data_IF_430662032961
#
_entry.id   IF_430662032961
#
_cell.length_a   1.000
_cell.length_b   1.000
_cell.length_c   1.000
_cell.angle_alpha   90.00
_cell.angle_beta   90.00
_cell.angle_gamma   90.00
#
_symmetry.space_group_name_H-M   'P 1'
#
loop_
_entity.id
_entity.type
_entity.pdbx_description
1 polymer ?
#
# COMPACT_ATOMS: atom_id res chain seq x y z
N UNK A 1 -0.91 -16.42 2.90
CA UNK A 1 -1.27 -15.18 4.18
C UNK A 1 -0.85 -13.82 3.64
N UNK A 2 0.12 -13.72 3.22
CA UNK A 2 -0.33 -12.15 1.81
C UNK A 2 -1.11 -12.09 1.45
N UNK A 3 -2.04 -12.90 0.43
CA UNK A 3 -3.64 -12.88 0.22
C UNK A 3 -4.66 -12.41 1.05
N UNK A 4 -4.61 -13.13 2.05
CA UNK A 4 -5.55 -13.14 3.07
C UNK A 4 -5.35 -11.62 3.56
N UNK A 5 -4.14 -11.27 4.75
CA UNK A 5 -3.62 -9.88 4.98
C UNK A 5 -4.00 -9.18 4.02
N UNK A 6 -3.90 -8.76 2.80
CA UNK A 6 -4.08 -7.98 1.75
C UNK A 6 -5.61 -8.06 2.06
N UNK A 7 -6.61 -9.40 1.18
CA UNK A 7 -8.10 -8.61 1.54
C UNK A 7 -8.60 -8.41 2.68
N UNK A 8 -8.28 -8.88 3.90
CA UNK A 8 -8.61 -8.42 5.31
C UNK A 8 -8.39 -6.93 5.81
N UNK A 9 -6.61 -6.40 4.94
CA UNK A 9 -6.10 -4.79 4.82
C UNK A 9 -7.87 -4.25 3.88
N UNK A 10 -7.98 -4.67 2.85
CA UNK A 10 -9.49 -4.01 2.33
C UNK A 10 -10.38 -3.90 2.81
N UNK A 11 -11.30 -5.11 3.55
CA UNK A 11 -11.72 -5.04 4.11
C UNK A 11 -11.72 -3.69 5.23
N UNK A 12 -11.20 -4.05 6.09
CA UNK A 12 -10.89 -2.68 6.97
C UNK A 12 -11.21 -1.80 6.81
N UNK A 13 -10.65 -1.40 5.51
CA UNK A 13 -10.44 -0.23 4.85
C UNK A 13 -11.95 0.32 4.38
N UNK A 14 -12.63 -0.60 4.01
CA UNK A 14 -13.86 -0.25 3.46
C UNK A 14 -14.95 -0.33 4.93
N UNK A 15 -14.65 -0.55 5.91
CA UNK A 15 -15.20 -0.70 7.10
C UNK A 15 -14.96 0.75 8.04
N UNK A 16 -14.05 1.74 7.62
CA UNK A 16 -13.02 2.68 8.04
C UNK A 16 -14.34 3.82 7.35
N UNK A 17 -14.35 3.50 5.71
CA UNK A 17 -14.77 4.22 5.10
C UNK A 17 -16.46 4.51 5.47
N UNK A 18 -16.97 3.42 6.00
CA UNK A 18 -18.65 2.91 5.96
C UNK A 18 -18.53 3.45 7.39
N UNK A 19 -17.90 3.47 8.28
CA UNK A 19 -18.25 4.25 9.81
C UNK A 19 -17.98 5.50 9.47
N UNK A 20 -16.83 6.10 8.78
CA UNK A 20 -16.86 7.72 8.47
C UNK A 20 -18.06 8.37 7.54
N UNK A 21 -18.94 7.93 6.80
CA UNK A 21 -20.09 8.09 6.42
C UNK A 21 -21.33 8.55 7.43
N UNK A 22 -20.95 7.42 8.83
CA UNK A 22 -22.10 8.00 9.57
C UNK A 22 -21.52 8.59 10.84
N UNK A 23 -20.52 9.17 10.88
CA UNK A 23 -19.51 9.69 11.92
C UNK A 23 -19.11 11.05 12.07
N UNK A 24 -18.59 11.23 10.34
CA UNK A 24 -17.70 12.87 9.95
C UNK A 24 -18.93 13.60 10.04
N UNK A 25 -18.45 14.71 10.47
CA UNK A 25 -19.18 15.85 10.54
C UNK A 25 -19.75 16.55 9.00
N UNK A 26 -20.69 17.68 8.39
CA UNK A 26 -20.96 17.47 7.50
C UNK A 26 -19.75 18.36 6.48
N UNK A 27 -18.42 19.26 7.62
CA UNK A 27 -17.67 19.72 7.25
C UNK A 27 -16.27 19.52 7.22
N UNK A 28 -15.96 18.45 6.62
CA UNK A 28 -14.67 17.87 6.87
C UNK A 28 -12.89 18.06 6.16
N UNK A 29 -12.05 18.36 7.38
CA UNK A 29 -10.84 18.80 6.54
C UNK A 29 -9.97 18.20 5.85
N UNK A 30 -10.32 18.14 3.83
CA UNK A 30 -9.84 17.26 3.08
C UNK A 30 -8.45 17.69 3.00
N UNK A 31 -7.78 18.84 3.16
CA UNK A 31 -6.07 19.40 2.64
C UNK A 31 -6.08 20.03 4.14
N UNK A 32 -4.27 20.03 4.16
CA UNK A 32 -3.13 20.81 4.96
C UNK A 32 -2.23 21.48 4.37
N UNK A 33 -2.00 22.64 4.32
CA UNK A 33 -0.83 23.21 3.86
C UNK A 33 0.80 22.96 5.00
N UNK A 34 1.30 23.26 4.13
CA UNK A 34 2.71 23.12 4.67
C UNK A 34 3.06 23.65 5.81
N UNK A 35 2.30 24.55 6.48
CA UNK A 35 2.22 25.01 7.88
C UNK A 35 1.11 23.91 9.09
N UNK A 36 0.64 22.99 8.27
CA UNK A 36 -0.32 21.97 9.25
C UNK A 36 -1.86 23.08 9.35
N UNK A 37 -1.85 24.02 8.92
CA UNK A 37 -3.05 24.49 9.27
C UNK A 37 -4.23 23.94 7.46
N UNK A 38 -5.80 23.93 8.18
CA UNK A 38 -6.38 23.75 6.99
C UNK A 38 -7.03 24.50 5.67
N UNK A 39 -6.41 24.10 4.72
CA UNK A 39 -6.23 25.44 2.95
C UNK A 39 -7.54 24.39 2.80
N UNK A 40 -7.99 23.84 2.57
CA UNK A 40 -9.29 22.88 1.69
C UNK A 40 -10.17 22.07 3.04
N UNK A 41 -11.51 22.77 3.07
CA UNK A 41 -12.64 21.89 3.35
C UNK A 41 -12.88 21.45 2.75
N UNK A 42 -14.26 20.08 3.07
CA UNK A 42 -14.91 19.68 1.66
C UNK A 42 -16.28 19.13 2.38
N UNK A 43 -17.01 18.45 2.07
CA UNK A 43 -18.61 17.62 1.93
C UNK A 43 -17.88 16.15 2.85
N UNK A 44 -18.66 15.75 3.54
CA UNK A 44 -19.08 14.12 4.50
C UNK A 44 -19.04 13.27 2.88
N UNK A 45 -19.91 13.26 1.94
CA UNK A 45 -19.78 12.52 0.96
C UNK A 45 -18.41 12.37 0.23
N UNK A 46 -18.10 13.47 0.20
CA UNK A 46 -16.86 13.99 -0.97
C UNK A 46 -15.84 13.41 0.03
N UNK A 47 -15.21 13.58 1.38
CA UNK A 47 -14.24 12.90 2.00
C UNK A 47 -14.78 11.39 1.32
N UNK A 48 -15.74 10.85 1.97
CA UNK A 48 -15.99 9.26 2.16
C UNK A 48 -15.47 8.60 0.81
N UNK A 49 -16.32 9.50 -0.24
CA UNK A 49 -16.12 8.97 -1.94
C UNK A 49 -14.81 8.95 -2.31
N UNK A 50 -13.88 10.15 -2.09
CA UNK A 50 -12.67 10.34 -2.45
C UNK A 50 -11.91 9.17 -1.44
N UNK A 51 -11.86 8.87 0.00
CA UNK A 51 -11.15 7.51 0.14
C UNK A 51 -11.20 6.37 -0.22
N UNK A 52 -12.96 6.05 -0.65
CA UNK A 52 -13.46 4.62 -0.53
C UNK A 52 -12.52 4.53 -2.26
N UNK A 53 -12.65 5.65 -2.88
CA UNK A 53 -12.31 5.22 -4.87
C UNK A 53 -11.04 5.50 -4.79
N UNK A 54 -10.15 6.04 -3.50
CA UNK A 54 -8.83 5.59 -3.40
C UNK A 54 -8.31 4.19 -3.50
N UNK A 55 -8.70 4.29 -1.98
CA UNK A 55 -8.98 2.48 -1.47
C UNK A 55 -9.03 1.19 -2.55
N UNK A 56 -10.31 1.71 -3.36
CA UNK A 56 -10.25 0.75 -4.53
C UNK A 56 -9.71 0.48 -5.49
N UNK A 57 -9.17 1.55 -5.62
CA UNK A 57 -8.38 2.04 -7.17
C UNK A 57 -6.60 1.19 -6.50
N UNK A 58 -6.47 1.56 -5.46
CA UNK A 58 -5.02 0.96 -4.95
C UNK A 58 -5.63 -0.62 -4.75
N UNK A 59 -6.35 -1.28 -4.05
CA UNK A 59 -6.69 -2.38 -3.76
C UNK A 59 -7.26 -3.24 -5.27
N UNK A 60 -7.61 -2.70 -6.51
CA UNK A 60 -7.37 -3.23 -7.52
C UNK A 60 -6.68 -3.33 -8.22
N UNK A 61 -5.66 -2.06 -7.93
CA UNK A 61 -4.24 -1.99 -8.87
C UNK A 61 -3.21 -3.58 -8.23
N UNK A 62 -3.14 -3.18 -6.95
CA UNK A 62 -2.16 -4.47 -6.33
C UNK A 62 -2.62 -5.76 -6.56
N UNK A 63 -3.91 -5.97 -6.26
CA UNK A 63 -4.48 -7.08 -7.16
C UNK A 63 -4.04 -7.67 -8.18
N UNK A 64 -4.57 -6.68 -9.77
CA UNK A 64 -4.38 -6.63 -10.81
C UNK A 64 -2.56 -7.01 -11.01
N UNK A 65 -1.99 -5.98 -10.47
CA UNK A 65 -0.42 -6.90 -10.45
C UNK A 65 0.02 -7.85 -10.24
N UNK A 66 -0.55 -8.70 -8.86
CA UNK A 66 -0.25 -9.56 -8.47
C UNK A 66 -0.76 -10.84 -8.91
N UNK A 67 -1.45 -10.64 -9.43
CA UNK A 67 -2.33 -12.21 -10.59
C UNK A 67 -1.66 -11.86 -11.60
N UNK A 68 -1.09 -10.67 -12.53
CA UNK A 68 -0.46 -10.29 -13.64
C UNK A 68 0.98 -10.98 -13.63
N UNK A 69 1.86 -10.72 -12.72
CA UNK A 69 3.06 -10.98 -12.46
C UNK A 69 3.07 -12.61 -13.12
N UNK A 70 2.35 -13.52 -12.71
CA UNK A 70 2.80 -14.72 -13.24
C UNK A 70 2.75 -14.82 -14.49
N UNK A 71 2.64 -14.15 -15.74
CA UNK A 71 2.34 -13.54 -17.02
C UNK A 71 2.89 -12.65 -17.29
N UNK A 72 3.29 -12.18 -16.52
CA UNK A 72 4.41 -10.86 -17.14
C UNK A 72 5.51 -11.35 -18.30
N UNK A 73 6.15 -11.07 -19.02
CA UNK A 73 7.08 -11.38 -19.79
C UNK A 73 8.53 -10.93 -18.78
N UNK A 74 9.47 -11.72 -19.66
CA UNK A 74 10.90 -11.83 -18.05
C UNK A 74 11.47 -9.83 -18.32
N UNK A 75 11.04 -9.47 -19.45
CA UNK A 75 11.80 -7.81 -20.32
C UNK A 75 11.24 -7.06 -18.97
N UNK A 76 9.76 -7.17 -18.08
CA UNK A 76 9.82 -6.42 -17.12
C UNK A 76 10.03 -6.80 -15.78
N UNK A 77 10.38 -8.30 -15.47
CA UNK A 77 11.19 -8.77 -13.90
C UNK A 77 12.40 -7.89 -14.31
N UNK A 78 12.25 -6.73 -12.74
CA UNK A 78 13.00 -5.98 -12.78
C UNK A 78 13.96 -6.81 -11.40
N UNK A 79 14.83 -7.63 -11.78
CA UNK A 79 16.32 -8.34 -10.48
C UNK A 79 17.02 -8.03 -11.22
N UNK A 80 18.24 -8.16 -10.20
CA UNK A 80 19.66 -8.51 -10.76
C UNK A 80 20.13 -9.21 -11.63
N UNK A 81 20.82 -8.99 -12.93
CA UNK A 81 20.72 -9.94 -14.08
C UNK A 81 21.52 -11.30 -13.88
N UNK A 82 22.15 -11.40 -12.72
CA UNK A 82 22.73 -12.24 -12.31
C UNK A 82 21.82 -13.18 -12.21
N UNK A 83 21.21 -12.94 -10.72
CA UNK A 83 19.65 -13.64 -10.59
C UNK A 83 18.75 -14.26 -11.40
N UNK A 84 18.24 -13.20 -12.31
CA UNK A 84 17.58 -13.45 -13.17
C UNK A 84 17.77 -14.87 -13.94
N UNK A 85 19.08 -14.94 -14.41
CA UNK A 85 19.56 -15.79 -15.23
C UNK A 85 18.92 -17.16 -14.33
N UNK A 86 19.68 -17.71 -13.12
CA UNK A 86 19.32 -18.63 -12.53
C UNK A 86 18.03 -18.84 -12.10
N UNK A 87 17.47 -17.65 -11.39
CA UNK A 87 15.99 -17.99 -11.42
C UNK A 87 15.47 -18.23 -13.02
N UNK A 88 15.49 -17.67 -14.28
CA UNK A 88 15.02 -17.75 -15.31
C UNK A 88 15.54 -19.26 -16.31
N UNK A 89 16.25 -19.99 -15.61
CA UNK A 89 17.20 -21.21 -15.95
C UNK A 89 15.99 -22.51 -16.41
N UNK A 90 15.26 -22.22 -15.42
CA UNK A 90 14.55 -23.50 -15.36
C UNK A 90 12.89 -23.43 -15.04
N UNK A 91 12.23 -23.99 -15.75
CA UNK A 91 10.67 -24.10 -15.45
C UNK A 91 10.02 -23.72 -14.22
N UNK A 92 10.25 -24.61 -13.41
CA UNK A 92 9.96 -25.02 -11.92
C UNK A 92 10.82 -23.10 -11.13
N UNK A 93 11.82 -22.66 -11.66
CA UNK A 93 12.39 -21.58 -10.74
C UNK A 93 11.75 -20.38 -10.76
N UNK A 94 11.44 -20.28 -12.42
CA UNK A 94 10.49 -19.35 -13.14
C UNK A 94 8.70 -19.01 -12.03
N UNK A 95 8.48 -20.53 -12.13
CA UNK A 95 7.16 -20.42 -11.53
C UNK A 95 7.28 -20.17 -10.18
N UNK A 96 8.52 -20.39 -8.99
CA UNK A 96 8.55 -20.19 -7.83
C UNK A 96 9.00 -18.44 -7.73
N UNK A 97 9.85 -18.01 -8.52
CA UNK A 97 10.16 -16.46 -8.53
C UNK A 97 9.09 -15.63 -8.89
N UNK A 98 7.94 -16.35 -9.45
CA UNK A 98 6.87 -15.35 -10.08
C UNK A 98 6.02 -15.78 -9.26
N UNK A 99 5.97 -16.59 -8.29
CA UNK A 99 4.82 -16.82 -7.12
C UNK A 99 5.42 -15.72 -6.00
N UNK A 100 6.66 -15.86 -5.85
CA UNK A 100 7.35 -15.11 -4.47
C UNK A 100 6.99 -13.54 -4.93
N UNK A 101 7.09 -12.99 -6.14
CA UNK A 101 6.92 -11.94 -6.91
C UNK A 101 4.97 -11.27 -6.83
N UNK A 102 4.31 -12.13 -7.01
CA UNK A 102 3.33 -12.34 -6.71
C UNK A 102 2.39 -12.05 -4.97
N UNK A 103 3.52 -12.46 -4.02
CA UNK A 103 3.36 -12.29 -2.66
C UNK A 103 3.91 -11.07 -2.08
N UNK A 104 4.72 -10.59 -2.51
CA UNK A 104 5.52 -9.10 -2.48
C UNK A 104 4.65 -8.45 -2.79
N UNK A 105 3.77 -8.41 -3.93
CA UNK A 105 2.84 -7.27 -4.11
C UNK A 105 1.61 -7.49 -3.10
N UNK A 106 1.05 -8.21 -3.13
CA UNK A 106 0.09 -8.26 -1.99
C UNK A 106 0.79 -7.93 -0.64
N UNK A 107 1.84 -8.06 -0.39
CA UNK A 107 2.45 -7.52 0.91
C UNK A 107 2.59 -6.04 0.66
N UNK A 108 3.18 -5.34 -0.27
CA UNK A 108 3.03 -4.01 -0.28
C UNK A 108 1.88 -3.30 -0.47
N UNK A 109 0.30 -4.15 -1.34
CA UNK A 109 -0.80 -3.71 -1.24
C UNK A 109 -1.47 -3.61 0.43
N UNK A 110 -1.10 -4.32 1.17
CA UNK A 110 -1.55 -4.60 2.53
C UNK A 110 -0.80 -3.37 3.41
N UNK A 111 0.39 -2.85 3.28
CA UNK A 111 0.85 -1.75 3.63
C UNK A 111 0.69 -0.62 3.24
N UNK A 112 -0.03 -0.78 2.32
CA UNK A 112 -0.58 1.14 1.32
C UNK A 112 -1.78 1.21 1.71
N UNK A 113 -2.78 -0.38 1.82
CA UNK A 113 -3.97 -0.48 2.70
C UNK A 113 -4.44 -0.78 3.92
N UNK A 114 -3.23 -0.24 4.63
CA UNK A 114 -2.90 -0.11 6.04
C UNK A 114 -2.83 1.28 6.37
N UNK A 115 -1.55 1.55 5.56
CA UNK A 115 -1.33 3.75 5.70
C UNK A 115 -2.60 4.28 5.61
N UNK A 116 -3.57 3.80 4.22
CA UNK A 116 -4.73 4.73 4.38
C UNK A 116 -5.66 4.04 5.26
N UNK A 117 -5.90 3.28 5.51
CA UNK A 117 -6.62 3.09 6.78
C UNK A 117 -6.37 4.32 8.43
N UNK A 118 -5.02 4.05 8.29
CA UNK A 118 -4.19 5.14 9.18
C UNK A 118 -4.34 6.86 8.98
N UNK A 119 -4.80 6.96 7.97
CA UNK A 119 -4.98 8.73 7.22
C UNK A 119 -6.28 8.42 7.57
N UNK A 120 -7.07 7.76 6.94
CA UNK A 120 -8.67 7.88 7.88
C UNK A 120 -9.07 7.77 8.92
N UNK A 121 -8.37 7.19 10.03
CA UNK A 121 -8.90 7.51 10.85
C UNK A 121 -7.94 8.59 12.19
N UNK A 122 -6.99 8.70 11.46
CA UNK A 122 -6.30 10.08 12.04
C UNK A 122 -7.71 11.22 11.27
N UNK A 123 -8.23 11.40 10.16
CA UNK A 123 -8.84 12.43 9.28
C UNK A 123 -10.20 12.24 10.13
N UNK A 124 -11.15 11.01 10.36
CA UNK A 124 -11.96 10.83 11.49
C UNK A 124 -11.63 11.26 13.17
N UNK A 125 -10.55 11.67 13.59
CA UNK A 125 -10.79 12.12 14.79
C UNK A 125 -10.06 13.83 14.51
N UNK A 126 -9.11 14.10 13.73
CA UNK A 126 -9.34 15.42 13.55
C UNK A 126 -10.50 16.99 13.15
N UNK A 127 -11.50 15.63 12.12
CA UNK A 127 -12.61 16.59 11.74
C UNK A 127 -13.09 17.00 12.64
N UNK A 128 -13.32 15.95 13.96
CA UNK A 128 -13.60 16.38 15.15
C UNK A 128 -13.61 17.56 16.29
N UNK A 129 -11.92 17.99 15.99
CA UNK A 129 -11.64 18.96 16.93
C UNK A 129 -12.05 20.34 16.94
N UNK A 130 -12.58 21.42 17.04
CA UNK A 130 -12.95 22.34 17.31
C UNK A 130 -11.76 23.49 16.60
N UNK A 131 -10.45 23.03 16.35
CA UNK A 131 -9.75 23.67 15.92
C UNK A 131 -8.42 22.50 14.43
N UNK A 132 -9.15 22.18 13.44
CA UNK A 132 -8.64 20.88 13.02
C UNK A 132 -7.23 21.44 12.41
N UNK A 133 -6.26 20.78 12.97
CA UNK A 133 -5.04 21.03 12.60
C UNK A 133 -4.24 19.65 11.91
N UNK A 134 -3.08 19.61 11.53
CA UNK A 134 -2.46 18.34 11.03
C UNK A 134 -1.50 17.87 12.30
N UNK A 135 -2.04 16.41 12.33
CA UNK A 135 -1.42 15.95 13.72
C UNK A 135 -0.24 15.35 13.34
N UNK A 136 1.03 14.77 14.15
CA UNK A 136 2.61 14.82 13.84
C UNK A 136 2.45 13.21 13.79
N UNK A 137 1.09 12.60 14.00
CA UNK A 137 0.70 11.48 13.66
C UNK A 137 1.21 11.01 11.77
N UNK A 138 0.18 11.65 11.30
CA UNK A 138 0.29 11.68 9.83
C UNK A 138 1.82 11.06 9.39
N UNK A 139 2.65 12.42 9.89
CA UNK A 139 4.57 12.24 9.67
C UNK A 139 4.93 10.78 9.84
N UNK A 140 4.55 10.12 10.87
CA UNK A 140 5.35 9.54 12.04
C UNK A 140 4.42 7.95 11.01
N UNK A 141 2.92 7.95 10.70
CA UNK A 141 2.45 7.19 9.79
C UNK A 141 3.47 6.66 8.24
N UNK A 142 3.55 7.70 7.78
CA UNK A 142 4.48 7.96 6.28
C UNK A 142 5.66 7.67 6.57
N UNK A 143 6.33 8.37 7.30
CA UNK A 143 7.99 7.98 7.58
C UNK A 143 7.49 6.37 7.80
N UNK A 144 7.23 5.84 8.80
CA UNK A 144 6.93 4.48 8.91
C UNK A 144 6.83 3.20 7.71
N UNK A 145 6.12 3.81 6.95
CA UNK A 145 5.46 3.84 5.86
C UNK A 145 6.78 4.08 4.54
N UNK A 146 6.73 4.88 4.24
CA UNK A 146 8.39 4.92 3.40
C UNK A 146 9.55 4.07 3.89
N UNK A 147 9.71 4.32 5.21
CA UNK A 147 11.12 3.74 5.27
C UNK A 147 11.25 2.06 5.30
N UNK A 148 9.89 1.31 5.79
CA UNK A 148 9.07 0.11 5.34
C UNK A 148 9.21 -0.41 3.48
N UNK A 149 9.14 0.53 3.03
CA UNK A 149 9.33 0.33 1.14
C UNK A 149 10.68 0.18 1.29
N UNK A 150 11.21 1.55 1.36
CA UNK A 150 13.09 1.69 1.38
C UNK A 150 13.21 0.25 1.55
N UNK A 151 13.18 -0.07 2.78
CA UNK A 151 13.53 -1.39 3.14
C UNK A 151 13.47 -2.49 2.67
N UNK A 152 12.11 -2.78 2.38
CA UNK A 152 11.64 -3.83 1.20
C UNK A 152 12.61 -3.38 0.24
N UNK A 153 12.28 -2.43 -0.53
CA UNK A 153 13.16 -2.51 -1.67
C UNK A 153 14.31 -2.88 -1.52
N UNK A 154 15.08 -2.65 -0.56
CA UNK A 154 16.71 -2.93 -0.36
C UNK A 154 16.84 -4.37 -0.17
N UNK A 155 15.74 -4.72 0.59
CA UNK A 155 15.85 -6.16 0.72
C UNK A 155 15.21 -7.05 -0.34
N UNK A 156 14.48 -6.52 -1.13
CA UNK A 156 14.51 -7.49 -2.53
C UNK A 156 15.54 -7.67 -3.25
N UNK A 157 15.90 -6.44 -3.72
CA UNK A 157 16.91 -6.40 -4.65
C UNK A 157 18.15 -7.03 -4.19
N UNK A 158 18.58 -6.95 -3.11
CA UNK A 158 20.39 -7.56 -2.64
C UNK A 158 20.11 -9.09 -1.59
N UNK A 159 18.72 -9.34 -1.09
CA UNK A 159 18.83 -10.47 -0.39
C UNK A 159 17.66 -11.86 -1.01
N UNK A 160 16.32 -10.97 -0.78
CA UNK A 160 15.31 -12.26 -1.24
C UNK A 160 15.28 -13.50 -2.65
N UNK A 161 16.09 -12.20 -3.64
CA UNK A 161 16.17 -12.89 -4.90
C UNK A 161 17.10 -13.58 -5.34
N UNK A 162 18.09 -13.43 -4.30
CA UNK A 162 19.87 -13.55 -4.63
C UNK A 162 19.94 -15.34 -4.37
N UNK A 163 20.71 -15.87 -5.53
CA UNK A 163 20.89 -17.10 -5.77
C UNK A 163 21.65 -18.02 -4.77
N UNK A 164 21.49 -19.32 -4.54
CA UNK A 164 22.14 -19.86 -3.76
C UNK A 164 23.76 -19.75 -3.87
N UNK A 165 24.38 -19.35 -2.94
CA UNK A 165 25.78 -19.90 -2.95
C UNK A 165 26.79 -21.05 -3.51
N UNK A 166 25.99 -21.84 -4.09
CA UNK A 166 26.56 -23.18 -4.06
C UNK A 166 26.63 -23.47 -5.43
N UNK A 167 26.01 -22.75 -6.28
CA UNK A 167 25.56 -22.90 -7.77
C UNK A 167 27.30 -22.10 -8.86
N UNK A 168 28.02 -21.62 -7.89
CA UNK A 168 29.43 -21.01 -8.26
C UNK A 168 30.12 -21.87 -8.81
#
# INVERSE_FOLDING_TARGET
>A
MARVTFWATVLAHASVCTVGWFVLPERVPLHFSGSGEVDRWGSRPEAVLTMALVGAGMALLFWALATWVPRAPETLLNINERDKKWWLATPERTVELRRRLSVDLYGFGAATMLLLIVVELITLGVARDEEPSMTPWIWLALGIYLLGVLGACVHLTTRRYRTPRDVT
#
